data_IF_456251081478
#
_entry.id   IF_456251081478
#
_cell.length_a   1.000
_cell.length_b   1.000
_cell.length_c   1.000
_cell.angle_alpha   90.00
_cell.angle_beta   90.00
_cell.angle_gamma   90.00
#
_symmetry.space_group_name_H-M   'P 1'
#
loop_
_entity.id
_entity.type
_entity.pdbx_description
1 polymer ?
#
# COMPACT_ATOMS: atom_id res chain seq x y z
N UNK A 1 -4.76 26.85 3.60
CA UNK A 1 -4.81 25.36 2.81
C UNK A 1 -5.81 24.14 3.90
N UNK A 2 -6.15 23.33 3.28
CA UNK A 2 -6.53 22.57 4.50
C UNK A 2 -5.16 21.42 4.78
N UNK A 3 -5.31 20.88 5.97
CA UNK A 3 -4.25 20.33 6.62
C UNK A 3 -4.72 18.65 5.95
N UNK A 4 -3.58 17.87 6.23
CA UNK A 4 -3.42 16.58 5.35
C UNK A 4 -2.63 15.46 6.15
N UNK A 5 -2.66 14.68 6.39
CA UNK A 5 -2.00 13.67 7.01
C UNK A 5 -1.62 12.40 5.75
N UNK A 6 -0.99 12.22 4.92
CA UNK A 6 0.23 11.18 4.54
C UNK A 6 0.54 10.17 4.85
N UNK A 7 0.39 9.08 4.52
CA UNK A 7 1.62 7.74 5.02
C UNK A 7 2.96 8.01 3.95
N UNK A 8 3.77 7.62 4.92
CA UNK A 8 5.16 7.50 4.05
C UNK A 8 5.34 6.07 4.13
N UNK A 9 5.44 5.25 3.51
CA UNK A 9 6.05 3.88 3.19
C UNK A 9 7.69 3.81 3.06
N UNK A 10 8.29 3.25 3.84
CA UNK A 10 10.39 2.91 3.29
C UNK A 10 10.27 1.69 3.04
N UNK A 11 10.90 1.51 1.69
CA UNK A 11 10.81 0.09 1.42
C UNK A 11 11.93 -0.21 0.77
N UNK A 12 12.68 -1.38 0.45
CA UNK A 12 14.04 -1.24 -0.21
C UNK A 12 13.61 -1.24 -1.41
N UNK A 13 13.03 -1.15 -2.43
CA UNK A 13 13.00 -1.01 -3.84
C UNK A 13 11.72 0.09 -4.30
N UNK A 14 11.75 1.13 -4.03
CA UNK A 14 10.81 2.34 -4.35
C UNK A 14 9.98 2.25 -5.59
N UNK A 15 11.24 1.18 -6.92
CA UNK A 15 10.30 1.52 -8.26
C UNK A 15 9.56 0.11 -8.24
N UNK A 16 9.85 -0.52 -7.90
CA UNK A 16 9.38 -2.10 -7.47
C UNK A 16 7.93 -1.76 -6.80
N UNK A 17 8.07 -1.11 -5.52
CA UNK A 17 6.81 -0.85 -5.13
C UNK A 17 5.90 -0.15 -5.72
N UNK A 18 6.31 1.05 -6.36
CA UNK A 18 5.64 1.47 -6.97
C UNK A 18 5.17 0.75 -8.05
N UNK A 19 5.31 -0.15 -8.84
CA UNK A 19 4.72 -0.88 -9.81
C UNK A 19 3.64 -1.58 -9.62
N UNK A 20 4.27 -2.48 -7.83
CA UNK A 20 3.00 -2.85 -7.36
C UNK A 20 1.74 -2.44 -7.20
N UNK A 21 2.23 -1.27 -6.22
CA UNK A 21 0.86 -0.16 -6.06
C UNK A 21 0.14 -0.10 -7.17
N UNK A 22 0.61 0.40 -8.20
CA UNK A 22 0.12 0.83 -9.63
C UNK A 22 -1.06 -0.45 -9.54
N UNK A 23 -0.20 -1.88 -9.79
CA UNK A 23 -1.10 -2.83 -10.16
C UNK A 23 -2.09 -3.41 -8.96
N UNK A 24 -1.82 -3.25 -8.16
CA UNK A 24 -2.38 -3.20 -7.22
C UNK A 24 -3.88 -2.65 -7.13
N UNK A 25 -3.13 -1.83 -7.25
CA UNK A 25 -4.58 -0.59 -6.33
C UNK A 25 -4.70 0.88 -7.57
N UNK A 26 -4.10 0.31 -8.44
CA UNK A 26 -4.97 1.68 -9.77
C UNK A 26 -4.04 2.87 -9.06
N UNK A 27 -2.91 2.67 -8.53
CA UNK A 27 -2.24 3.96 -8.07
C UNK A 27 -1.85 4.76 -9.18
N UNK A 28 -1.91 6.30 -9.21
CA UNK A 28 -1.52 6.89 -9.76
C UNK A 28 -0.18 8.11 -9.57
N UNK A 29 0.84 7.65 -10.85
CA UNK A 29 1.55 8.79 -9.94
C UNK A 29 1.68 9.74 -9.74
N UNK A 30 1.94 11.15 -8.62
CA UNK A 30 1.86 12.35 -8.25
C UNK A 30 2.89 13.33 -8.28
N UNK A 31 4.04 12.87 -7.77
CA UNK A 31 5.03 13.50 -7.73
C UNK A 31 6.39 12.16 -7.66
N UNK A 32 7.25 12.67 -8.21
CA UNK A 32 8.47 11.78 -8.25
C UNK A 32 9.45 12.44 -8.61
N UNK A 33 11.19 12.22 -7.50
CA UNK A 33 11.83 12.68 -7.37
C UNK A 33 13.23 11.66 -6.96
N UNK A 34 14.39 11.62 -7.51
CA UNK A 34 15.27 10.90 -7.65
C UNK A 34 16.41 11.70 -6.92
N UNK A 35 17.20 10.70 -6.27
CA UNK A 35 17.91 11.47 -5.18
C UNK A 35 19.13 11.27 -5.60
N UNK A 36 19.88 11.96 -5.35
CA UNK A 36 21.65 11.86 -5.91
C UNK A 36 22.14 10.47 -5.24
N UNK A 37 22.00 10.13 -4.19
CA UNK A 37 22.17 9.02 -3.93
C UNK A 37 21.99 7.59 -4.06
N UNK A 38 21.00 7.77 -5.22
CA UNK A 38 20.60 6.52 -5.96
C UNK A 38 18.92 6.04 -5.12
N UNK A 39 18.45 6.86 -4.63
CA UNK A 39 17.06 6.72 -4.33
C UNK A 39 15.63 7.39 -5.15
N UNK A 40 14.34 6.76 -4.41
CA UNK A 40 13.76 7.57 -5.77
C UNK A 40 12.39 7.43 -4.58
N UNK A 41 11.87 8.49 -4.64
CA UNK A 41 10.70 9.05 -3.75
C UNK A 41 9.65 9.16 -4.44
N UNK A 42 8.48 8.77 -4.92
CA UNK A 42 7.11 8.71 -5.67
C UNK A 42 5.80 9.28 -4.36
N UNK A 43 4.58 10.03 -4.99
CA UNK A 43 3.58 10.21 -3.89
C UNK A 43 3.07 9.59 -5.21
N UNK A 44 2.12 8.90 -4.32
CA UNK A 44 0.98 7.84 -5.42
C UNK A 44 -0.78 8.14 -4.97
N UNK A 45 -1.89 8.77 -6.21
CA UNK A 45 -2.68 8.32 -5.37
C UNK A 45 -3.44 7.33 -5.95
N UNK A 46 -4.60 6.89 -4.80
CA UNK A 46 -5.44 6.05 -5.64
C UNK A 46 -7.05 6.86 -4.49
N UNK A 47 -7.66 7.10 -6.16
CA UNK A 47 -8.52 7.73 -6.40
C UNK A 47 -8.38 9.37 -5.02
N UNK A 48 -7.37 9.86 -4.84
CA UNK A 48 -7.64 11.14 -4.43
C UNK A 48 -6.92 10.73 -2.85
N UNK A 49 -6.58 9.64 -2.85
CA UNK A 49 -6.19 9.63 -1.46
C UNK A 49 -4.40 9.18 -1.75
N UNK A 50 -3.49 9.53 -0.97
CA UNK A 50 -2.14 9.65 -1.35
C UNK A 50 -1.37 9.49 -0.49
N UNK A 51 -0.47 9.07 -0.96
CA UNK A 51 0.95 8.26 0.21
C UNK A 51 2.22 8.21 -0.30
N UNK A 52 2.93 8.13 0.32
CA UNK A 52 4.22 8.13 -0.12
C UNK A 52 5.19 6.86 -0.47
N UNK A 53 6.60 6.95 -1.10
CA UNK A 53 6.93 5.46 -0.86
C UNK A 53 8.36 5.98 -1.69
N UNK A 54 9.46 6.03 -0.55
CA UNK A 54 10.80 6.15 -0.67
C UNK A 54 11.59 4.60 -0.24
N UNK A 55 12.69 4.23 -1.27
CA UNK A 55 13.82 3.03 -1.44
C UNK A 55 15.03 3.69 -2.22
N UNK A 56 15.61 2.41 -2.53
CA UNK A 56 16.60 2.54 -3.47
C UNK A 56 16.12 2.22 -4.94
N UNK A 57 16.59 3.34 -5.76
CA UNK A 57 15.70 2.77 -7.12
C UNK A 57 16.62 1.47 -8.27
N UNK A 58 17.34 0.89 -7.47
CA UNK A 58 17.91 -0.59 -7.55
C UNK A 58 17.78 -1.40 -6.81
N UNK A 59 18.10 -2.48 -7.00
CA UNK A 59 17.93 -3.32 -6.56
C UNK A 59 19.54 -3.37 -5.56
N UNK A 60 19.08 -3.77 -4.02
CA UNK A 60 20.21 -4.34 -3.44
C UNK A 60 20.43 -5.69 -2.68
N UNK A 61 21.50 -5.76 -2.66
CA UNK A 61 22.31 -7.42 -2.16
C UNK A 61 21.42 -7.64 -0.72
N UNK A 62 21.32 -6.94 -0.49
CA UNK A 62 20.89 -6.84 1.41
C UNK A 62 19.66 -7.52 1.76
N UNK A 63 20.03 -8.24 2.84
CA UNK A 63 18.74 -9.04 2.97
C UNK A 63 17.42 -8.03 3.89
N UNK A 64 16.55 -7.86 4.15
CA UNK A 64 15.64 -6.88 4.49
C UNK A 64 15.67 -7.44 5.77
N UNK A 65 15.23 -6.15 6.85
CA UNK A 65 14.95 -6.25 7.89
C UNK A 65 13.88 -6.98 8.49
N UNK A 66 13.93 -8.14 9.25
CA UNK A 66 12.79 -8.46 9.12
C UNK A 66 12.16 -8.38 10.94
N UNK A 67 12.34 -7.14 11.63
CA UNK A 67 12.39 -7.29 12.73
C UNK A 67 11.33 -5.52 13.04
N UNK A 68 11.25 -5.40 12.01
CA UNK A 68 10.32 -4.12 11.76
C UNK A 68 8.84 -4.85 12.51
N UNK A 69 8.69 -3.86 13.57
CA UNK A 69 6.90 -3.68 14.16
C UNK A 69 5.90 -3.11 13.18
N UNK A 70 5.39 -3.70 12.38
CA UNK A 70 4.43 -3.42 12.10
C UNK A 70 3.21 -3.16 12.55
N UNK A 71 2.81 -3.61 14.13
CA UNK A 71 1.34 -3.09 14.45
C UNK A 71 1.40 -2.52 14.72
N UNK A 72 2.23 -0.98 14.64
CA UNK A 72 2.10 0.33 14.99
C UNK A 72 1.27 0.81 14.36
N UNK A 73 1.58 1.15 13.13
CA UNK A 73 0.78 1.50 12.03
C UNK A 73 -0.25 0.91 11.46
N UNK A 74 -1.59 0.74 10.87
CA UNK A 74 -2.30 -0.13 10.06
C UNK A 74 -3.00 0.60 9.36
N UNK A 75 -2.29 0.33 7.88
CA UNK A 75 -3.02 0.80 6.51
C UNK A 75 -4.36 0.74 6.00
N UNK A 76 -5.64 1.10 5.88
CA UNK A 76 -6.91 1.08 5.79
C UNK A 76 -7.17 1.26 4.01
N UNK A 77 -7.27 1.09 3.06
CA UNK A 77 -8.09 1.21 2.19
C UNK A 77 -9.14 1.11 1.70
N UNK A 78 -9.91 2.14 1.67
CA UNK A 78 -11.48 1.84 2.06
C UNK A 78 -12.20 2.24 0.24
N UNK A 79 -12.30 1.12 0.10
CA UNK A 79 -12.86 1.11 -1.65
C UNK A 79 -14.59 0.61 -2.07
N UNK A 80 -15.43 0.97 -3.26
CA UNK A 80 -16.75 0.67 -3.30
C UNK A 80 -16.41 -0.71 -3.18
N UNK A 81 -15.29 -1.52 -3.64
CA UNK A 81 -15.61 -3.13 -3.95
C UNK A 81 -14.40 -3.76 -3.25
N UNK A 82 -14.79 -3.21 -2.60
CA UNK A 82 -13.43 -4.65 -1.70
C UNK A 82 -12.73 -6.05 -2.03
N UNK A 83 -13.64 -6.74 -2.61
CA UNK A 83 -13.14 -7.53 -3.19
C UNK A 83 -12.61 -7.73 -4.71
N UNK A 84 -13.31 -6.92 -5.25
CA UNK A 84 -12.70 -6.57 -6.58
C UNK A 84 -10.95 -6.06 -6.27
N UNK A 85 -11.02 -5.21 -5.72
CA UNK A 85 -9.70 -4.65 -5.49
C UNK A 85 -8.63 -5.62 -4.67
N UNK A 86 -9.35 -6.34 -3.78
CA UNK A 86 -8.07 -7.54 -2.72
C UNK A 86 -7.73 -8.58 -4.13
N UNK A 87 -8.88 -8.96 -4.84
CA UNK A 87 -8.38 -9.86 -6.04
C UNK A 87 -7.22 -9.15 -6.65
N UNK A 88 -7.24 -7.95 -7.27
CA UNK A 88 -6.55 -7.29 -8.20
C UNK A 88 -4.97 -7.20 -7.41
N UNK A 89 -5.24 -7.14 -6.13
CA UNK A 89 -4.06 -6.96 -5.71
C UNK A 89 -3.06 -8.54 -5.29
N UNK A 90 -4.16 -9.21 -5.09
CA UNK A 90 -3.57 -10.69 -4.92
C UNK A 90 -2.92 -11.50 -6.18
N UNK A 91 -3.73 -10.88 -7.22
CA UNK A 91 -2.93 -11.03 -8.53
C UNK A 91 -1.56 -9.98 -8.94
N UNK A 92 -1.47 -8.65 -8.55
CA UNK A 92 -0.13 -8.30 -8.29
C UNK A 92 0.71 -8.28 -7.66
N UNK A 93 0.68 -9.44 -6.93
CA UNK A 93 1.78 -9.62 -5.75
C UNK A 93 1.71 -10.35 -4.48
N UNK A 94 0.34 -9.44 -3.79
CA UNK A 94 0.04 -9.71 -2.33
C UNK A 94 0.02 -10.87 -1.72
N UNK A 95 -0.43 -11.27 -0.63
CA UNK A 95 -0.51 -12.16 -0.14
C UNK A 95 -1.78 -12.26 1.05
N UNK A 96 -2.34 -13.29 0.87
CA UNK A 96 -3.61 -12.96 1.84
C UNK A 96 -3.20 -13.64 3.24
N UNK A 97 -3.67 -12.48 3.88
CA UNK A 97 -3.68 -12.81 5.28
C UNK A 97 -5.09 -13.65 5.65
N UNK A 98 -6.43 -12.72 5.61
CA UNK A 98 -7.33 -13.59 5.51
C UNK A 98 -8.94 -12.90 4.76
N UNK A 99 -9.60 -13.63 4.11
CA UNK A 99 -10.27 -13.06 2.98
C UNK A 99 -11.16 -12.26 3.58
N UNK A 100 -11.55 -11.51 2.37
CA UNK A 100 -12.77 -10.34 2.19
C UNK A 100 -14.20 -11.04 3.19
N UNK A 101 -14.25 -10.46 4.28
CA UNK A 101 -15.83 -11.34 4.45
C UNK A 101 -16.37 -9.97 5.68
N UNK A 102 -17.56 -10.24 6.17
CA UNK A 102 -18.23 -9.36 6.85
C UNK A 102 -18.41 -10.08 8.28
N UNK A 103 -18.13 -8.27 9.06
CA UNK A 103 -17.62 -9.09 10.36
C UNK A 103 -18.05 -7.35 11.44
N UNK A 104 -18.73 -7.22 12.07
CA UNK A 104 -18.78 -6.21 13.09
C UNK A 104 -19.28 -4.76 12.21
N UNK A 105 -19.60 -5.04 11.46
CA UNK A 105 -20.81 -3.48 10.46
C UNK A 105 -20.07 -3.30 9.14
N UNK A 106 -18.56 -4.03 9.03
CA UNK A 106 -17.42 -3.54 7.81
C UNK A 106 -17.94 -5.00 6.74
N UNK A 107 -17.05 -4.98 5.46
CA UNK A 107 -16.18 -6.05 5.24
C UNK A 107 -15.12 -5.89 4.63
N UNK A 108 -14.54 -6.62 4.64
CA UNK A 108 -12.72 -6.21 5.20
C UNK A 108 -12.50 -7.51 4.99
N UNK A 109 -11.42 -7.54 4.32
CA UNK A 109 -10.15 -8.28 4.25
C UNK A 109 -8.31 -8.02 4.63
N UNK A 110 -7.69 -8.81 4.61
CA UNK A 110 -6.20 -8.17 5.28
C UNK A 110 -5.44 -9.14 3.78
N UNK A 111 -4.23 -8.08 3.53
CA UNK A 111 -3.38 -9.06 2.88
C UNK A 111 -1.79 -8.30 3.06
N UNK A 112 -0.76 -8.69 3.05
CA UNK A 112 0.64 -8.75 2.89
C UNK A 112 1.22 -7.72 1.34
N UNK A 113 1.46 -6.67 1.13
CA UNK A 113 2.22 -6.42 0.14
C UNK A 113 3.77 -7.16 0.08
N UNK A 114 3.97 -6.98 -0.93
CA UNK A 114 5.27 -7.92 -1.40
C UNK A 114 6.38 -6.93 -0.45
N UNK A 115 6.56 -6.20 0.43
CA UNK A 115 7.24 -4.95 1.19
C UNK A 115 6.99 -5.29 2.50
N UNK A 116 6.48 -6.10 2.71
CA UNK A 116 6.10 -6.54 4.31
C UNK A 116 4.80 -5.66 5.17
N UNK A 117 4.30 -4.82 4.57
CA UNK A 117 3.33 -3.98 4.76
C UNK A 117 2.10 -4.73 5.00
N UNK A 118 1.41 -4.42 5.94
CA UNK A 118 0.12 -5.14 5.96
C UNK A 118 -1.12 -4.08 5.07
N UNK A 119 -2.34 -4.18 4.88
CA UNK A 119 -3.54 -4.01 4.39
C UNK A 119 -4.65 -4.16 4.41
N UNK A 120 -5.32 -3.84 4.79
CA UNK A 120 -6.86 -3.78 5.00
C UNK A 120 -7.50 -3.28 4.18
N UNK A 121 -8.35 -3.70 3.24
CA UNK A 121 -9.08 -3.41 2.44
C UNK A 121 -10.88 -3.22 2.66
N UNK A 122 -11.54 -2.71 2.39
CA UNK A 122 -12.82 -2.95 3.22
C UNK A 122 -13.34 -1.50 2.86
N UNK A 123 -14.64 -1.35 3.87
CA UNK A 123 -16.40 -0.82 3.32
C UNK A 123 -17.01 -1.09 4.49
N UNK A 124 -17.70 -0.06 4.61
CA UNK A 124 -18.80 -0.25 5.89
C UNK A 124 -19.77 -0.91 5.19
N UNK A 125 -20.47 -1.39 5.99
CA UNK A 125 -21.72 -2.50 5.73
C UNK A 125 -22.39 -1.49 5.71
N UNK A 126 -23.00 -0.81 6.70
CA UNK A 126 -24.23 0.46 6.49
C UNK A 126 -23.35 2.09 6.59
N UNK A 127 -24.29 2.59 5.60
CA UNK A 127 -24.46 4.17 5.68
C UNK A 127 -25.16 4.69 6.40
N UNK A 128 -24.44 5.49 7.36
CA UNK A 128 -25.58 6.26 7.68
C UNK A 128 -25.12 7.91 8.28
#
# INVERSE_FOLDING_TARGET
MTASIQPWLSVENSATAEKFYKDAFSAIETYRMETPDGGLVVRLSVKGSEFWVSGQFKDSDETPSKNLKQDVVRLILFVENPDEIFQQAIKAGATEVFPVGEEHGWRLGRLSDPFGLDWEIGKPLTEK
#
